data_IF_145033134275
#
_entry.id   IF_145033134275
#
_cell.length_a   1.000
_cell.length_b   1.000
_cell.length_c   1.000
_cell.angle_alpha   90.00
_cell.angle_beta   90.00
_cell.angle_gamma   90.00
#
_symmetry.space_group_name_H-M   'P 1'
#
loop_
_entity.id
_entity.type
_entity.pdbx_description
1 polymer ?
#
# COMPACT_ATOMS: atom_id res chain seq x y z
N UNK A 1 -17.15 -50.96 -5.49
CA UNK A 1 -17.91 -49.93 -4.60
C UNK A 1 -16.73 -48.92 -3.83
N UNK A 2 -15.51 -49.33 -3.63
CA UNK A 2 -14.28 -48.53 -2.55
C UNK A 2 -13.75 -47.47 -3.66
N UNK A 3 -13.24 -48.27 -4.51
CA UNK A 3 -12.61 -47.37 -5.91
C UNK A 3 -12.87 -46.24 -5.88
N UNK A 4 -14.60 -45.91 -6.14
CA UNK A 4 -15.57 -44.73 -6.47
C UNK A 4 -15.18 -43.73 -5.37
N UNK A 5 -14.90 -44.13 -4.52
CA UNK A 5 -15.22 -43.06 -2.87
C UNK A 5 -13.63 -42.43 -3.02
N UNK A 6 -12.41 -43.24 -2.81
CA UNK A 6 -11.52 -42.54 -3.12
C UNK A 6 -11.25 -41.64 -4.64
N UNK A 7 -11.62 -42.15 -5.76
CA UNK A 7 -11.63 -41.35 -6.85
C UNK A 7 -12.34 -39.91 -6.51
N UNK A 8 -14.05 -39.82 -6.14
CA UNK A 8 -14.34 -38.55 -5.74
C UNK A 8 -13.69 -37.81 -4.95
N UNK A 9 -13.17 -38.00 -3.31
CA UNK A 9 -12.24 -37.18 -2.23
C UNK A 9 -11.01 -37.30 -3.22
N UNK A 10 -10.40 -37.93 -3.96
CA UNK A 10 -9.42 -37.22 -4.92
C UNK A 10 -9.58 -36.06 -5.89
N UNK A 11 -10.86 -36.54 -6.44
CA UNK A 11 -11.12 -35.39 -7.33
C UNK A 11 -11.22 -33.80 -6.49
N UNK A 12 -11.98 -33.99 -5.54
CA UNK A 12 -12.46 -33.16 -4.29
C UNK A 12 -11.17 -32.21 -3.79
N UNK A 13 -10.42 -33.45 -3.68
CA UNK A 13 -8.81 -32.46 -3.11
C UNK A 13 -8.25 -31.46 -4.32
N UNK A 14 -8.23 -32.68 -5.25
CA UNK A 14 -7.15 -31.48 -6.66
C UNK A 14 -8.27 -30.62 -6.98
N UNK A 15 -9.58 -30.33 -6.75
CA UNK A 15 -10.46 -29.01 -7.15
C UNK A 15 -9.59 -27.59 -6.41
N UNK A 16 -9.88 -27.86 -4.57
CA UNK A 16 -9.58 -27.24 -3.83
C UNK A 16 -8.01 -26.76 -4.04
N UNK A 17 -7.37 -27.11 -4.51
CA UNK A 17 -5.65 -27.14 -4.72
C UNK A 17 -5.57 -26.01 -6.10
N UNK A 18 -6.28 -26.58 -6.85
CA UNK A 18 -6.87 -26.21 -8.39
C UNK A 18 -6.86 -24.48 -7.80
N UNK A 19 -8.29 -24.43 -7.03
CA UNK A 19 -8.87 -23.47 -6.53
C UNK A 19 -7.90 -22.12 -5.95
N UNK A 20 -7.38 -22.89 -4.71
CA UNK A 20 -6.70 -21.88 -4.42
C UNK A 20 -5.09 -21.45 -5.29
N UNK A 21 -4.52 -22.86 -5.80
CA UNK A 21 -2.97 -21.99 -6.81
C UNK A 21 -3.49 -21.04 -7.88
N UNK A 22 -5.15 -21.27 -8.47
CA UNK A 22 -5.73 -20.17 -9.14
C UNK A 22 -5.75 -18.80 -8.47
N UNK A 23 -6.57 -18.97 -7.42
CA UNK A 23 -6.43 -17.62 -6.72
C UNK A 23 -5.48 -16.77 -6.33
N UNK A 24 -4.46 -17.63 -5.77
CA UNK A 24 -2.97 -17.39 -5.64
C UNK A 24 -2.19 -16.71 -6.78
N UNK A 25 -2.30 -17.09 -7.72
CA UNK A 25 -1.92 -16.32 -9.13
C UNK A 25 -2.45 -15.52 -9.38
N UNK A 26 -3.78 -15.18 -8.86
CA UNK A 26 -4.11 -14.20 -9.23
C UNK A 26 -4.49 -13.02 -8.94
N UNK A 27 -3.97 -13.58 -7.16
CA UNK A 27 -3.73 -12.48 -6.37
C UNK A 27 -1.63 -11.94 -6.30
N UNK A 28 -1.49 -12.41 -7.01
CA UNK A 28 0.34 -12.45 -6.98
C UNK A 28 0.14 -11.26 -8.19
N UNK A 29 -0.36 -11.48 -9.61
CA UNK A 29 -0.62 -10.56 -10.81
C UNK A 29 -0.87 -9.06 -10.16
N UNK A 30 -1.85 -8.92 -9.02
CA UNK A 30 -2.00 -7.44 -8.58
C UNK A 30 -1.02 -6.77 -8.16
N UNK A 31 -0.19 -6.00 -8.98
CA UNK A 31 0.60 -5.19 -8.76
C UNK A 31 -0.03 -3.80 -8.34
N UNK A 32 0.52 -2.88 -7.72
CA UNK A 32 0.30 -1.76 -7.25
C UNK A 32 0.73 -0.59 -9.11
N UNK A 33 -0.20 0.18 -9.71
CA UNK A 33 -0.33 0.39 -10.22
C UNK A 33 -0.60 2.23 -10.33
N UNK A 34 -0.96 2.78 -9.10
CA UNK A 34 -1.67 4.05 -8.80
C UNK A 34 -1.30 4.63 -7.55
N UNK A 35 -1.07 5.28 -7.54
CA UNK A 35 -0.64 6.31 -5.97
C UNK A 35 -1.85 7.27 -6.29
N UNK A 36 -2.98 6.85 -5.28
CA UNK A 36 -3.60 8.37 -4.76
C UNK A 36 -3.42 9.18 -3.60
N UNK A 37 -3.42 10.28 -3.73
CA UNK A 37 -2.90 11.20 -2.30
C UNK A 37 -3.76 11.75 -1.72
N UNK A 38 -4.50 11.68 -0.58
CA UNK A 38 -5.28 12.14 0.20
C UNK A 38 -5.02 13.65 1.21
N UNK A 39 -5.36 14.67 1.62
CA UNK A 39 -5.05 15.68 2.87
C UNK A 39 -6.12 15.53 3.68
N UNK A 40 -5.90 15.18 4.80
CA UNK A 40 -6.94 15.74 5.73
C UNK A 40 -7.08 17.22 6.01
N UNK A 41 -6.54 17.94 5.87
CA UNK A 41 -6.46 19.33 6.04
C UNK A 41 -7.10 19.58 4.93
N UNK A 42 -8.43 20.86 4.65
CA UNK A 42 -8.98 21.68 3.48
C UNK A 42 -8.04 22.06 2.75
N UNK A 43 -6.92 22.33 3.25
CA UNK A 43 -5.39 22.82 2.19
C UNK A 43 -4.71 22.56 2.37
N UNK A 44 -3.63 21.82 1.76
CA UNK A 44 -2.45 21.44 1.94
C UNK A 44 -1.39 22.95 1.62
N UNK A 45 -1.15 23.57 2.90
CA UNK A 45 -0.10 24.13 2.71
C UNK A 45 1.58 24.36 2.73
N UNK A 46 2.18 22.94 2.75
CA UNK A 46 3.43 22.40 2.84
C UNK A 46 3.96 21.42 1.74
N UNK A 47 3.18 20.33 2.02
CA UNK A 47 3.24 19.07 0.87
C UNK A 47 1.95 18.92 0.29
N UNK A 48 2.35 19.23 -1.30
CA UNK A 48 1.16 18.82 -2.57
C UNK A 48 1.48 17.34 -2.67
N UNK A 49 0.60 16.47 -3.52
CA UNK A 49 0.14 15.33 -3.84
C UNK A 49 1.66 14.83 -4.77
N UNK A 50 2.26 15.60 -5.60
CA UNK A 50 3.60 15.48 -6.43
C UNK A 50 4.83 15.61 -5.54
N UNK A 51 4.74 15.95 -4.59
CA UNK A 51 5.86 15.79 -3.36
C UNK A 51 6.20 14.72 -2.79
N UNK A 52 4.67 14.53 -2.23
CA UNK A 52 4.53 12.88 -1.73
C UNK A 52 4.63 12.05 -2.35
N UNK A 53 4.34 11.95 -4.10
CA UNK A 53 4.55 11.30 -5.08
C UNK A 53 6.11 10.62 -5.22
N UNK A 54 6.76 12.35 -5.24
CA UNK A 54 7.77 11.81 -5.51
C UNK A 54 8.93 11.43 -4.13
N UNK A 55 8.57 11.52 -2.99
CA UNK A 55 9.03 11.44 -1.76
C UNK A 55 9.01 9.97 -1.86
N UNK A 56 8.18 9.10 -2.15
CA UNK A 56 7.81 7.64 -2.48
C UNK A 56 8.83 6.86 -3.22
N UNK A 57 8.77 7.59 -4.58
CA UNK A 57 9.24 7.04 -6.07
C UNK A 57 10.48 6.83 -5.39
N UNK A 58 11.28 8.18 -4.63
CA UNK A 58 12.61 8.23 -4.26
C UNK A 58 12.71 7.13 -3.29
N UNK A 59 12.18 7.03 -2.48
CA UNK A 59 12.67 5.81 -1.05
C UNK A 59 12.42 4.60 -1.97
N UNK A 60 11.57 4.05 -2.14
CA UNK A 60 11.07 2.41 -2.95
C UNK A 60 11.47 2.35 -4.70
N UNK A 61 12.15 3.57 -5.33
CA UNK A 61 12.24 3.29 -6.37
C UNK A 61 10.91 3.59 -7.76
N UNK A 62 11.05 3.21 -8.76
CA UNK A 62 9.84 3.64 -10.05
C UNK A 62 9.38 2.34 -9.80
N UNK A 63 7.49 2.59 -9.73
CA UNK A 63 6.57 1.65 -9.78
C UNK A 63 6.82 1.01 -11.18
N UNK A 64 6.33 -0.42 -11.05
CA UNK A 64 5.26 -0.60 -10.03
C UNK A 64 5.66 -1.44 -9.02
N UNK A 65 5.75 -1.63 -7.80
CA UNK A 65 6.17 -2.04 -6.23
C UNK A 65 5.07 -3.43 -5.79
N UNK A 66 5.45 -4.18 -5.15
CA UNK A 66 4.77 -4.87 -4.49
C UNK A 66 4.83 -4.23 -2.87
N UNK A 67 4.00 -3.43 -2.85
CA UNK A 67 3.53 -3.21 -1.42
C UNK A 67 2.14 -3.61 -0.90
N UNK A 68 2.40 -5.27 -0.95
CA UNK A 68 0.90 -6.32 -0.47
C UNK A 68 1.67 -6.48 1.12
N UNK A 69 2.96 -5.96 1.83
CA UNK A 69 3.10 -6.74 2.87
C UNK A 69 2.92 -5.39 3.90
N UNK A 70 2.05 -5.55 5.20
CA UNK A 70 2.05 -4.93 6.43
C UNK A 70 2.65 -3.99 6.70
N UNK A 71 4.32 -4.93 7.25
CA UNK A 71 5.50 -4.30 7.55
C UNK A 71 6.11 -3.81 6.45
N UNK A 72 5.90 -3.28 4.76
CA UNK A 72 5.88 -2.15 3.81
C UNK A 72 5.15 -0.80 4.09
N UNK A 73 4.30 -1.24 4.50
CA UNK A 73 3.35 0.01 4.78
C UNK A 73 3.65 0.86 5.62
N UNK A 74 3.71 0.73 7.02
CA UNK A 74 4.62 0.90 7.71
C UNK A 74 5.56 1.63 8.04
N UNK A 75 6.73 0.71 7.01
CA UNK A 75 7.90 0.88 6.87
C UNK A 75 7.85 2.43 6.08
N UNK A 76 6.79 2.68 5.07
CA UNK A 76 6.46 3.83 4.11
C UNK A 76 5.89 5.34 5.48
N UNK A 77 5.15 4.65 6.12
CA UNK A 77 4.09 5.53 6.95
C UNK A 77 5.53 6.49 7.79
N UNK A 78 6.52 5.73 8.46
CA UNK A 78 7.62 6.17 8.83
C UNK A 78 8.79 6.71 7.92
N UNK A 79 8.72 6.73 6.66
CA UNK A 79 9.61 7.28 6.19
C UNK A 79 8.93 8.72 5.74
N UNK A 80 7.32 8.77 5.57
CA UNK A 80 6.61 9.95 5.09
C UNK A 80 6.87 11.12 6.40
N UNK A 81 6.59 10.00 8.08
CA UNK A 81 6.47 11.17 9.02
C UNK A 81 8.06 11.47 9.35
N UNK A 82 9.05 11.17 9.12
CA UNK A 82 10.37 11.55 9.18
C UNK A 82 10.42 13.15 8.49
N UNK A 83 9.70 13.41 7.74
CA UNK A 83 9.79 14.75 6.94
C UNK A 83 9.53 15.57 8.27
N UNK A 84 9.93 17.05 7.93
CA UNK A 84 9.76 18.08 9.29
C UNK A 84 8.46 18.77 9.11
N UNK A 85 8.11 18.59 8.07
CA UNK A 85 6.24 19.04 7.76
C UNK A 85 5.27 17.81 8.11
N UNK A 86 5.59 16.48 8.40
CA UNK A 86 4.44 15.23 7.91
C UNK A 86 4.13 15.81 9.77
N UNK A 87 3.23 15.21 10.36
CA UNK A 87 2.69 15.02 11.78
C UNK A 87 2.27 12.89 11.83
N UNK A 88 1.53 12.98 11.01
CA UNK A 88 1.52 11.61 10.54
C UNK A 88 1.30 10.91 9.44
N UNK A 89 1.44 9.85 8.88
CA UNK A 89 1.25 9.37 7.46
C UNK A 89 0.99 8.34 7.54
N UNK A 90 -0.72 7.77 7.09
CA UNK A 90 -1.15 6.70 7.27
C UNK A 90 -1.29 6.14 5.56
N UNK A 91 -0.60 5.23 5.34
CA UNK A 91 -0.82 4.61 3.84
C UNK A 91 -1.22 3.29 3.87
N UNK A 92 -1.80 2.82 2.89
CA UNK A 92 -3.08 2.04 2.31
C UNK A 92 -3.43 1.48 0.94
N UNK A 93 -3.46 0.38 1.03
CA UNK A 93 -3.49 -0.43 -0.60
C UNK A 93 -4.71 -0.49 -0.64
N UNK A 94 -5.12 -0.26 -1.85
CA UNK A 94 -7.17 -0.77 -2.20
C UNK A 94 -6.72 -1.81 -2.76
N UNK A 95 -7.33 -2.87 -3.41
CA UNK A 95 -7.85 -4.09 -3.81
C UNK A 95 -7.74 -4.28 -5.49
N UNK A 96 -7.27 -2.52 -5.79
CA UNK A 96 -7.36 -2.44 -7.01
C UNK A 96 -6.25 -2.19 -7.78
N UNK A 97 -5.35 -2.35 -6.94
CA UNK A 97 -3.80 -1.87 -7.33
C UNK A 97 -3.55 -0.54 -6.84
N UNK A 98 -4.13 0.48 -6.50
CA UNK A 98 -4.34 1.62 -6.13
C UNK A 98 -3.58 1.96 -4.41
N UNK A 99 -2.30 2.51 -4.00
CA UNK A 99 -2.11 2.78 -2.73
C UNK A 99 -2.97 4.10 -2.88
N UNK A 100 -3.35 4.73 -1.60
CA UNK A 100 -3.66 5.43 -0.47
C UNK A 100 -2.67 5.75 0.34
N UNK A 101 -2.50 7.25 0.37
CA UNK A 101 -1.63 8.36 1.51
C UNK A 101 -2.33 9.20 1.85
N UNK A 102 -2.64 8.91 3.01
CA UNK A 102 -3.38 10.24 4.15
C UNK A 102 -2.59 11.12 5.07
N UNK A 103 -1.99 11.96 4.59
CA UNK A 103 -0.95 12.94 5.57
C UNK A 103 -1.69 13.85 6.30
N UNK A 104 -1.50 14.46 7.45
CA UNK A 104 -1.43 15.06 8.34
C UNK A 104 -0.27 15.99 8.31
N UNK A 105 -0.54 17.45 8.19
CA UNK A 105 0.76 18.38 7.96
C UNK A 105 0.90 18.94 9.40
N UNK A 106 1.78 19.29 9.83
CA UNK A 106 2.05 20.15 11.54
C UNK A 106 1.48 21.40 11.11
N UNK A 107 0.83 22.11 12.02
CA UNK A 107 0.47 23.37 12.00
C UNK A 107 1.22 24.34 12.47
N UNK A 108 1.91 25.17 11.77
CA UNK A 108 3.30 26.00 12.20
C UNK A 108 2.50 27.26 13.31
N UNK A 109 2.89 27.01 14.45
CA UNK A 109 2.55 27.95 15.58
C UNK A 109 3.24 29.25 16.01
N UNK A 110 4.65 29.23 15.30
CA UNK A 110 5.72 30.18 15.60
C UNK A 110 6.28 29.90 14.57
N UNK A 111 7.01 31.03 13.97
CA UNK A 111 8.20 31.25 13.15
C UNK A 111 9.64 31.80 13.61
N UNK A 112 10.18 30.51 14.01
CA UNK A 112 11.78 30.68 14.32
C UNK A 112 12.51 31.68 13.26
N UNK A 113 12.99 33.04 13.94
CA UNK A 113 13.89 33.79 12.87
C UNK A 113 14.92 33.42 13.46
N UNK A 114 16.03 32.83 13.00
CA UNK A 114 17.84 32.53 13.41
C UNK A 114 17.64 34.30 13.68
N UNK A 115 18.90 34.42 13.96
CA UNK A 115 19.56 35.93 14.21
C UNK A 115 20.76 36.19 12.37
#
# INVERSE_FOLDING_TARGET
MRLKKYLFFAFGLSFTLLMTAFAHYRNSVRLVEKITVEFEAQQSQFLNDSIVNKLLIQNKGALPWEAKDSLALSKLEHLLENDPYVKNADVYHFQQGVLGVRIQEKKAIIRIQGP
#
